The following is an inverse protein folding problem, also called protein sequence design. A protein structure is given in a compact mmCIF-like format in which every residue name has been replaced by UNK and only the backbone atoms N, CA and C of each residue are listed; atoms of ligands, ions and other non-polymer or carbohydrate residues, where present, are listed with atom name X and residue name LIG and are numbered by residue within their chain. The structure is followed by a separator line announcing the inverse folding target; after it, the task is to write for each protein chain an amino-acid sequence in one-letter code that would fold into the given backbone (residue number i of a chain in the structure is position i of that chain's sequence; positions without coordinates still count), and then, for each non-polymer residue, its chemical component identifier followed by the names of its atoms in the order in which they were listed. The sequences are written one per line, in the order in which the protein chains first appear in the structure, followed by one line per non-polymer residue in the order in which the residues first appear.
data_IF_983999004428
#
_entry.id   IF_983999004428
#
_cell.length_a   1.000
_cell.length_b   1.000
_cell.length_c   1.000
_cell.angle_alpha   90.00
_cell.angle_beta   90.00
_cell.angle_gamma   90.00
#
_symmetry.space_group_name_H-M   'P 1'
#
loop_
_entity.id
_entity.type
_entity.pdbx_description
1 polymer ?
#
# COMPACT_ATOMS: atom_id res chain seq x y z
N UNK A 1 -71.70 20.49 -13.63
CA UNK A 1 -71.16 19.08 -12.10
C UNK A 1 -70.03 18.27 -12.48
N UNK A 2 -68.98 18.45 -11.20
CA UNK A 2 -68.25 17.25 -11.11
C UNK A 2 -66.81 17.66 -12.09
N UNK A 3 -66.40 18.14 -11.59
CA UNK A 3 -65.03 17.36 -10.62
C UNK A 3 -63.76 17.06 -11.29
N UNK A 4 -62.35 16.91 -11.23
CA UNK A 4 -61.23 15.78 -11.28
C UNK A 4 -60.33 16.28 -11.46
N UNK A 5 -59.55 17.34 -10.79
CA UNK A 5 -58.04 17.48 -10.70
C UNK A 5 -57.52 16.50 -9.64
N UNK A 6 -56.91 15.54 -10.48
CA UNK A 6 -56.23 15.13 -10.04
C UNK A 6 -54.80 15.80 -9.45
N UNK A 7 -54.70 15.73 -8.01
CA UNK A 7 -53.02 16.23 -7.91
C UNK A 7 -52.32 15.02 -7.32
N UNK A 8 -51.56 14.85 -7.99
CA UNK A 8 -50.43 13.46 -7.78
C UNK A 8 -49.33 14.33 -6.69
N UNK A 9 -49.24 14.16 -5.54
CA UNK A 9 -48.71 14.21 -4.38
C UNK A 9 -47.72 13.13 -4.19
N UNK A 10 -46.44 14.18 -5.06
CA UNK A 10 -45.41 13.15 -5.10
C UNK A 10 -44.23 13.34 -3.98
N UNK A 11 -44.14 12.29 -3.02
CA UNK A 11 -43.07 12.03 -1.73
C UNK A 11 -42.15 12.49 -1.38
N UNK A 12 -41.27 12.63 -0.93
CA UNK A 12 -39.94 13.13 -0.71
C UNK A 12 -39.18 11.69 -0.84
N UNK A 13 -38.27 11.47 -1.71
CA UNK A 13 -37.25 10.51 -1.78
C UNK A 13 -36.43 10.44 -0.52
N UNK A 14 -36.33 9.81 0.59
CA UNK A 14 -35.58 9.93 1.49
C UNK A 14 -34.48 9.21 1.09
N UNK A 15 -33.56 9.98 0.55
CA UNK A 15 -31.90 9.80 0.41
C UNK A 15 -31.32 9.46 1.80
N UNK A 16 -31.28 7.95 1.91
CA UNK A 16 -30.28 7.49 2.94
C UNK A 16 -28.92 7.64 2.68
N UNK A 17 -28.45 8.78 3.64
CA UNK A 17 -27.20 8.74 3.90
C UNK A 17 -26.52 7.70 4.50
N UNK A 18 -25.82 6.50 3.45
CA UNK A 18 -24.84 5.71 3.69
C UNK A 18 -23.95 6.15 4.41
N UNK A 19 -23.91 6.71 5.63
CA UNK A 19 -22.23 6.87 6.44
C UNK A 19 -21.45 5.43 5.72
N UNK A 20 -20.53 5.51 5.02
CA UNK A 20 -19.77 4.79 4.77
C UNK A 20 -18.21 4.71 6.00
N UNK A 21 -18.77 4.21 7.04
CA UNK A 21 -17.89 4.17 8.15
C UNK A 21 -16.60 3.22 7.52
N UNK A 22 -15.57 3.85 7.40
CA UNK A 22 -14.32 3.08 6.73
C UNK A 22 -13.57 2.05 7.72
N UNK A 23 -13.65 0.40 7.16
CA UNK A 23 -13.60 -0.11 8.04
C UNK A 23 -12.15 0.42 8.27
N UNK A 24 -11.74 0.51 9.67
CA UNK A 24 -10.27 0.55 10.18
C UNK A 24 -9.84 -1.00 9.83
N UNK A 25 -8.78 -0.75 9.77
CA UNK A 25 -7.92 -2.33 9.49
C UNK A 25 -7.72 -2.22 11.51
N UNK A 26 -8.28 -3.90 11.31
CA UNK A 26 -7.68 -4.01 12.74
C UNK A 26 -7.06 -4.92 12.69
N UNK A 27 -6.30 -5.40 11.98
CA UNK A 27 -4.54 -5.91 11.73
C UNK A 27 -3.77 -4.53 12.28
N UNK A 28 -2.69 -5.51 13.00
CA UNK A 28 -1.77 -4.87 13.63
C UNK A 28 -0.91 -4.33 12.20
N UNK A 29 -1.17 -2.84 11.37
CA UNK A 29 -0.38 -2.26 10.36
C UNK A 29 1.18 -2.02 11.39
N UNK A 30 1.61 -2.28 11.97
CA UNK A 30 2.92 -2.22 12.56
C UNK A 30 4.07 -2.71 11.63
N UNK A 31 4.86 -1.73 11.11
CA UNK A 31 6.04 -2.21 10.17
C UNK A 31 6.77 -3.15 11.48
N UNK A 32 7.29 -4.72 10.60
CA UNK A 32 7.99 -5.44 10.96
C UNK A 32 9.62 -5.37 11.24
N UNK A 33 10.05 -5.78 11.93
CA UNK A 33 11.59 -5.13 12.54
C UNK A 33 12.54 -4.95 11.61
N UNK A 34 12.45 -6.13 10.43
CA UNK A 34 13.48 -5.66 9.09
C UNK A 34 12.64 -4.92 8.34
N UNK A 35 11.85 -4.50 8.02
CA UNK A 35 11.00 -4.00 7.29
C UNK A 35 12.11 -2.14 7.02
N UNK A 36 11.98 -1.87 5.88
CA UNK A 36 12.64 -0.36 5.80
C UNK A 36 11.53 0.28 5.28
N UNK A 37 11.48 1.72 6.00
CA UNK A 37 10.85 2.39 6.36
C UNK A 37 11.44 3.81 5.44
N UNK A 38 10.85 4.30 3.93
CA UNK A 38 10.88 5.05 3.26
C UNK A 38 10.36 6.73 4.34
N UNK A 39 11.20 6.91 4.93
CA UNK A 39 10.49 8.18 5.11
C UNK A 39 11.99 9.17 4.67
N UNK A 40 11.52 10.14 4.34
CA UNK A 40 12.16 11.43 4.23
C UNK A 40 12.78 12.39 5.36
N UNK A 41 14.01 11.98 5.33
CA UNK A 41 14.48 12.32 6.97
C UNK A 41 15.39 11.45 7.59
N UNK A 42 15.73 11.38 8.69
CA UNK A 42 16.54 10.74 9.41
C UNK A 42 15.79 9.85 9.90
N UNK A 43 15.86 8.39 9.22
CA UNK A 43 14.95 7.41 9.43
C UNK A 43 15.27 6.81 10.82
N UNK A 44 14.42 6.51 11.80
CA UNK A 44 14.55 5.82 13.21
C UNK A 44 15.89 4.40 12.95
N UNK A 45 16.34 4.43 13.57
CA UNK A 45 17.72 3.13 13.83
C UNK A 45 16.65 1.84 13.80
N UNK A 46 16.56 1.12 13.02
CA UNK A 46 15.55 0.05 12.82
C UNK A 46 16.44 -1.08 11.83
N UNK A 47 16.64 -2.28 12.58
CA UNK A 47 17.34 -3.54 11.64
C UNK A 47 17.09 -3.45 10.30
N UNK A 48 15.99 -2.84 9.39
CA UNK A 48 15.51 -2.84 8.39
C UNK A 48 16.79 -2.25 7.60
N UNK A 49 16.29 -0.69 7.91
CA UNK A 49 17.53 0.35 7.72
C UNK A 49 18.43 0.43 7.77
N UNK A 50 19.26 0.00 8.83
CA UNK A 50 20.69 -0.24 8.96
C UNK A 50 21.19 -1.49 8.08
N UNK A 51 19.98 -2.19 7.75
CA UNK A 51 20.88 -3.40 6.65
C UNK A 51 20.36 -2.91 5.17
N UNK A 52 19.93 -1.95 5.20
CA UNK A 52 19.17 -1.26 3.64
C UNK A 52 21.00 -0.42 3.51
N UNK A 53 20.81 0.30 4.68
CA UNK A 53 22.44 1.41 4.64
C UNK A 53 23.67 0.95 4.39
N UNK A 54 23.71 -0.22 5.37
CA UNK A 54 24.86 -1.55 4.97
C UNK A 54 24.89 -1.87 3.45
N UNK A 55 23.99 -2.35 3.16
CA UNK A 55 23.98 -2.68 1.52
C UNK A 55 24.34 -1.69 0.43
N UNK A 56 23.59 -0.46 0.80
CA UNK A 56 23.91 0.82 -0.27
C UNK A 56 25.71 1.32 0.22
N UNK A 57 26.22 1.48 1.00
CA UNK A 57 27.14 1.60 1.77
C UNK A 57 28.39 0.52 0.54
N UNK A 58 28.10 -0.87 0.59
CA UNK A 58 28.75 -1.73 0.07
C UNK A 58 28.75 -1.33 -1.31
N UNK A 59 27.50 -0.93 -2.22
CA UNK A 59 27.74 -1.02 -3.96
C UNK A 59 27.43 0.52 -4.08
N UNK A 60 27.35 1.16 -3.05
CA UNK A 60 27.49 2.70 -3.73
C UNK A 60 28.83 3.06 -4.78
N UNK A 61 30.27 3.25 -4.16
CA UNK A 61 31.32 3.44 -5.01
C UNK A 61 31.00 2.58 -6.48
N UNK A 62 30.65 1.33 -6.45
CA UNK A 62 30.73 0.54 -7.88
C UNK A 62 29.53 1.72 -8.40
N UNK A 63 28.88 1.87 -7.98
CA UNK A 63 27.13 2.61 -8.48
C UNK A 63 27.46 4.24 -8.79
N UNK A 64 27.96 4.51 -8.21
CA UNK A 64 28.83 6.37 -8.42
C UNK A 64 29.69 6.15 -9.42
N UNK A 65 30.85 5.21 -9.55
CA UNK A 65 32.44 5.33 -10.58
C UNK A 65 31.56 5.64 -11.94
N UNK A 66 30.54 5.35 -12.46
CA UNK A 66 30.11 5.64 -14.00
C UNK A 66 30.28 4.23 -14.55
N UNK A 67 31.04 3.56 -14.15
CA UNK A 67 31.67 2.40 -15.09
C UNK A 67 30.41 1.14 -15.75
N UNK A 68 29.05 1.54 -14.70
CA UNK A 68 27.89 0.68 -14.67
C UNK A 68 26.85 1.15 -15.42
N UNK A 69 26.59 0.52 -16.35
CA UNK A 69 25.54 0.60 -17.51
C UNK A 69 23.95 0.98 -16.82
N UNK A 70 22.58 1.13 -17.36
CA UNK A 70 21.97 1.62 -17.22
C UNK A 70 21.19 -0.09 -16.69
N UNK A 71 21.20 -0.81 -17.28
CA UNK A 71 20.78 -2.58 -16.75
C UNK A 71 21.71 -2.68 -15.45
N UNK A 72 23.39 -2.49 -15.27
CA UNK A 72 24.01 -3.12 -14.23
C UNK A 72 23.54 -2.68 -13.10
N UNK A 73 23.13 -1.05 -13.42
CA UNK A 73 22.42 -0.28 -12.53
C UNK A 73 21.41 -0.90 -11.46
N UNK A 74 20.55 -1.08 -12.23
CA UNK A 74 19.62 -1.76 -12.29
C UNK A 74 19.25 -3.11 -11.24
N UNK A 75 20.04 -3.70 -11.50
CA UNK A 75 20.76 -5.46 -11.03
C UNK A 75 21.28 -4.73 -9.40
N UNK A 76 22.19 -3.86 -9.31
CA UNK A 76 23.02 -3.80 -8.32
C UNK A 76 21.39 -3.29 -7.06
N UNK A 77 20.02 -2.46 -8.13
CA UNK A 77 19.11 -2.30 -7.00
C UNK A 77 18.40 -3.13 -6.46
N UNK A 78 17.86 -4.57 -7.54
CA UNK A 78 16.83 -5.60 -7.95
C UNK A 78 18.00 -6.26 -6.75
N UNK A 79 18.98 -6.43 -6.93
CA UNK A 79 19.74 -7.19 -5.29
C UNK A 79 20.02 -6.78 -4.22
N UNK A 80 20.02 -5.18 -3.88
CA UNK A 80 19.35 -4.76 -2.80
C UNK A 80 18.01 -5.45 -2.11
N UNK A 81 16.81 -4.87 -3.06
CA UNK A 81 16.13 -5.60 -2.57
C UNK A 81 15.59 -6.95 -2.20
N UNK A 82 16.45 -8.12 -2.86
CA UNK A 82 16.37 -9.01 -2.89
C UNK A 82 16.91 -9.42 -1.09
N UNK A 83 18.37 -8.54 -1.04
CA UNK A 83 18.79 -9.07 0.47
C UNK A 83 17.90 -8.58 1.40
N UNK A 84 17.08 -7.67 1.46
CA UNK A 84 15.67 -7.06 2.30
C UNK A 84 14.79 -8.22 2.61
N UNK A 85 14.27 -8.45 1.20
CA UNK A 85 13.50 -9.52 1.46
C UNK A 85 13.64 -10.82 1.97
N UNK A 86 14.88 -11.16 1.39
CA UNK A 86 15.88 -12.44 2.42
C UNK A 86 15.48 -12.43 3.87
N UNK A 87 16.04 -11.29 4.20
CA UNK A 87 15.84 -11.39 5.30
C UNK A 87 14.58 -10.65 6.25
N UNK A 88 13.33 -11.41 5.46
CA UNK A 88 12.12 -11.50 6.52
C UNK A 88 11.32 -9.54 6.30
N UNK A 89 12.33 -8.80 5.14
CA UNK A 89 11.64 -6.69 4.96
C UNK A 89 11.52 -6.74 3.98
N UNK A 90 10.23 -5.90 3.89
CA UNK A 90 9.67 -5.02 3.33
C UNK A 90 9.65 -3.84 3.06
N UNK A 91 10.07 -2.95 1.55
CA UNK A 91 10.11 -1.37 1.51
C UNK A 91 8.77 -1.15 1.90
N UNK A 92 8.46 -0.12 2.73
CA UNK A 92 7.48 0.55 3.10
C UNK A 92 7.32 1.87 2.85
N UNK A 93 6.32 2.21 1.93
CA UNK A 93 6.24 3.65 1.69
C UNK A 93 5.68 4.27 2.48
N UNK A 94 5.83 5.77 2.85
CA UNK A 94 4.87 6.42 3.86
C UNK A 94 3.60 6.39 3.70
N UNK A 95 3.03 5.74 4.62
CA UNK A 95 1.55 6.06 4.65
C UNK A 95 0.71 7.53 4.71
N UNK A 96 0.48 8.05 3.51
CA UNK A 96 -0.44 9.32 3.47
C UNK A 96 -1.17 9.59 3.73
N UNK A 97 -1.98 10.00 4.59
CA UNK A 97 -2.42 10.19 5.17
C UNK A 97 -4.12 9.93 4.01
N UNK A 98 -4.90 9.11 4.84
CA UNK A 98 -6.10 8.47 3.93
C UNK A 98 -6.07 7.60 2.76
N UNK A 99 -4.30 6.98 2.40
CA UNK A 99 -4.16 5.93 1.79
C UNK A 99 -4.55 4.40 2.67
N UNK A 100 -5.26 3.40 1.80
CA UNK A 100 -5.51 2.34 2.38
C UNK A 100 -4.67 1.56 3.41
N UNK A 101 -4.60 0.67 4.25
CA UNK A 101 -2.94 -0.09 4.36
C UNK A 101 -2.66 -1.05 3.11
N UNK A 102 -1.70 -1.17 2.64
CA UNK A 102 -1.53 -1.99 1.63
C UNK A 102 -1.50 -3.55 1.91
N UNK A 103 -1.34 -3.22 3.16
CA UNK A 103 -1.39 -5.57 4.11
C UNK A 103 -2.48 -5.24 4.43
N UNK A 104 -3.38 -5.21 4.34
CA UNK A 104 -5.04 -4.83 4.44
C UNK A 104 -5.93 -4.87 3.07
N UNK A 105 -5.70 -4.11 2.35
CA UNK A 105 -6.12 -3.60 0.88
C UNK A 105 -6.02 -4.29 -0.51
N UNK A 106 -5.70 -5.80 -0.43
CA UNK A 106 -6.28 -7.12 -1.13
C UNK A 106 -6.96 -8.58 -0.56
N UNK A 107 -8.43 -7.54 -0.39
CA UNK A 107 -9.79 -8.61 -0.46
C UNK A 107 -10.37 -8.43 -1.98
N UNK A 108 -9.84 -8.16 -3.10
CA UNK A 108 -10.75 -9.07 -4.19
C UNK A 108 -10.30 -9.89 -5.06
N UNK A 109 -9.67 -10.66 -4.50
CA UNK A 109 -9.63 -12.13 -5.05
C UNK A 109 -10.98 -12.55 -5.22
N UNK A 110 -11.55 -12.56 -6.01
CA UNK A 110 -12.30 -13.49 -7.14
C UNK A 110 -13.20 -14.94 -6.30
N UNK A 111 -13.91 -14.67 -5.47
CA UNK A 111 -15.04 -15.95 -5.03
C UNK A 111 -15.72 -16.72 -6.01
N UNK A 112 -15.30 -16.69 -6.91
CA UNK A 112 -16.56 -17.07 -7.69
C UNK A 112 -16.39 -18.62 -8.15
N UNK A 113 -16.79 -19.49 -7.05
CA UNK A 113 -17.28 -20.97 -6.73
C UNK A 113 -18.51 -21.29 -7.77
N UNK A 114 -17.94 -21.51 -9.01
CA UNK A 114 -19.46 -21.87 -9.55
C UNK A 114 -19.31 -23.22 -9.23
N UNK A 115 -20.30 -23.50 -8.42
CA UNK A 115 -20.68 -25.00 -7.56
C UNK A 115 -21.98 -25.50 -8.51
N UNK A 116 -21.18 -26.40 -9.91
CA UNK A 116 -22.27 -26.71 -10.56
C UNK A 116 -22.26 -28.30 -10.97
N UNK A 117 -22.78 -29.31 -10.40
CA UNK A 117 -23.45 -30.25 -10.57
C UNK A 117 -24.25 -31.03 -9.96
#
# INVERSE_FOLDING_TARGET
MIDGEHQHRLLPTQHQQIQLQNPRCTRNCQPREHDVLCRGGRAPFRPGNTLFDKLIGERKPLYESGLLRHTQKREVSEWIVRQVRNSGGAFLSQYRRGQRCKICGNNNSSSSSNSSS
#
